data_IF_757556528249
#
_entry.id   IF_757556528249
#
_cell.length_a   1.000
_cell.length_b   1.000
_cell.length_c   1.000
_cell.angle_alpha   90.00
_cell.angle_beta   90.00
_cell.angle_gamma   90.00
#
_symmetry.space_group_name_H-M   'P 1'
#
loop_
_entity.id
_entity.type
_entity.pdbx_description
1 polymer ?
#
# COMPACT_ATOMS: atom_id res chain seq x y z
N UNK A 1 31.59 3.71 0.43
CA UNK A 1 30.43 5.12 0.03
C UNK A 1 29.26 4.95 0.38
N UNK A 2 28.67 5.46 1.30
CA UNK A 2 27.33 4.75 2.19
C UNK A 2 26.75 6.38 1.18
N UNK A 3 26.10 6.49 0.11
CA UNK A 3 25.32 7.38 -0.45
C UNK A 3 23.90 7.85 0.65
N UNK A 4 24.28 9.21 1.06
CA UNK A 4 23.51 9.34 2.69
C UNK A 4 22.54 9.71 1.40
N UNK A 5 21.31 9.07 0.78
CA UNK A 5 20.16 10.04 0.22
C UNK A 5 18.92 10.04 1.49
N UNK A 6 18.18 11.52 1.59
CA UNK A 6 17.46 11.87 2.35
C UNK A 6 16.27 10.72 2.61
N UNK A 7 16.39 10.30 4.32
CA UNK A 7 15.12 10.12 4.24
C UNK A 7 13.69 10.34 3.69
N UNK A 8 13.46 10.02 2.73
CA UNK A 8 12.17 10.53 1.98
C UNK A 8 10.72 9.57 2.00
N UNK A 9 10.77 8.80 2.66
CA UNK A 9 9.46 8.23 3.62
C UNK A 9 10.15 7.29 5.04
N UNK A 10 8.68 6.92 5.65
CA UNK A 10 9.15 6.59 6.99
C UNK A 10 8.45 5.37 6.92
N UNK A 11 7.59 4.76 6.60
CA UNK A 11 7.29 3.41 5.79
C UNK A 11 6.68 2.78 4.47
N UNK A 12 6.83 2.08 3.99
CA UNK A 12 6.28 1.97 2.81
C UNK A 12 5.22 0.48 2.43
N UNK A 13 4.07 0.52 2.06
CA UNK A 13 3.22 -0.47 2.02
C UNK A 13 3.08 -0.70 0.05
N UNK A 14 4.21 -1.49 -0.30
CA UNK A 14 4.13 -2.05 -1.56
C UNK A 14 3.57 -3.52 -1.66
N UNK A 15 2.23 -3.05 -2.78
CA UNK A 15 1.08 -3.96 -2.74
C UNK A 15 1.47 -4.45 -4.50
N UNK A 16 1.43 -5.54 -4.64
CA UNK A 16 1.17 -6.02 -6.29
C UNK A 16 0.68 -7.18 -6.65
N UNK A 17 -0.52 -6.44 -7.77
CA UNK A 17 -1.66 -7.46 -8.02
C UNK A 17 -1.31 -8.18 -9.20
N UNK A 18 -0.47 -9.09 -9.77
CA UNK A 18 -0.48 -9.41 -11.40
C UNK A 18 0.31 -11.35 -10.93
N UNK A 19 0.18 -11.77 -11.65
CA UNK A 19 0.60 -12.76 -12.07
C UNK A 19 2.25 -13.20 -11.86
N UNK A 20 2.31 -13.84 -10.97
CA UNK A 20 4.05 -13.94 -10.40
C UNK A 20 4.47 -12.58 -9.32
N UNK A 21 3.25 -12.08 -8.70
CA UNK A 21 3.90 -10.88 -7.79
C UNK A 21 4.53 -10.93 -7.00
N UNK A 22 4.71 -12.21 -6.48
CA UNK A 22 5.79 -12.08 -5.62
C UNK A 22 7.70 -12.08 -6.09
N UNK A 23 7.60 -12.20 -7.38
CA UNK A 23 8.89 -12.04 -8.17
C UNK A 23 9.06 -10.71 -7.80
N UNK A 24 8.87 -9.20 -7.93
CA UNK A 24 8.50 -8.06 -7.77
C UNK A 24 9.23 -7.84 -6.07
N UNK A 25 8.32 -8.40 -5.35
CA UNK A 25 9.01 -8.17 -4.01
C UNK A 25 10.03 -8.14 -3.74
N UNK A 26 10.60 -9.49 -4.36
CA UNK A 26 12.03 -10.19 -4.06
C UNK A 26 13.28 -9.58 -3.86
N UNK A 27 13.35 -8.63 -5.04
CA UNK A 27 14.84 -7.70 -5.20
C UNK A 27 14.67 -6.13 -4.32
N UNK A 28 13.42 -6.05 -3.48
CA UNK A 28 12.91 -5.21 -2.67
C UNK A 28 13.96 -5.41 -1.39
N UNK A 29 15.15 -4.20 -1.18
CA UNK A 29 16.15 -4.33 0.18
C UNK A 29 15.80 -3.14 0.90
N UNK A 30 15.51 -1.93 0.28
CA UNK A 30 15.20 -0.91 1.48
C UNK A 30 14.49 -0.78 2.86
N UNK A 31 14.94 -0.26 3.56
CA UNK A 31 14.12 -0.84 4.60
C UNK A 31 13.30 0.00 5.21
N UNK A 32 12.27 -0.53 5.81
CA UNK A 32 10.90 -0.12 6.43
C UNK A 32 9.52 -0.21 5.17
N UNK A 33 10.27 -0.95 4.55
CA UNK A 33 8.81 -1.98 3.59
C UNK A 33 8.35 -2.95 4.03
N UNK A 34 6.90 -3.03 3.69
CA UNK A 34 6.31 -3.92 3.48
C UNK A 34 5.78 -4.40 2.33
N UNK A 35 5.93 -5.23 1.59
CA UNK A 35 5.64 -5.99 0.40
C UNK A 35 4.96 -7.17 0.80
N UNK A 36 3.37 -6.89 -0.34
CA UNK A 36 2.48 -7.77 -0.77
C UNK A 36 2.34 -8.53 -2.17
N UNK A 37 2.55 -9.58 -2.39
CA UNK A 37 2.36 -9.84 -3.55
C UNK A 37 1.26 -10.73 -3.66
N UNK A 38 -0.06 -10.90 -4.74
CA UNK A 38 -1.11 -11.65 -5.03
C UNK A 38 -0.97 -12.90 -5.08
N UNK A 39 -0.23 -13.63 -6.07
CA UNK A 39 0.54 -14.82 -6.25
C UNK A 39 1.97 -15.00 -6.34
N UNK A 40 2.39 -16.51 -6.07
CA UNK A 40 3.82 -16.81 -5.81
C UNK A 40 4.40 -16.78 -6.85
N UNK A 41 5.42 -16.92 -7.23
CA UNK A 41 6.43 -17.31 -8.42
C UNK A 41 5.72 -18.43 -8.99
N UNK A 42 5.86 -18.81 -10.57
CA UNK A 42 4.95 -19.91 -10.85
C UNK A 42 3.02 -19.93 -10.97
N UNK A 43 2.57 -18.54 -10.03
CA UNK A 43 1.32 -19.16 -9.92
C UNK A 43 0.52 -17.60 -10.66
N UNK A 44 -0.48 -17.94 -11.16
CA UNK A 44 -1.27 -16.73 -11.91
C UNK A 44 -2.33 -15.83 -10.86
N UNK A 45 -2.12 -14.55 -10.93
CA UNK A 45 -3.86 -14.38 -10.15
C UNK A 45 -4.87 -14.43 -11.02
N UNK A 46 -5.93 -14.36 -10.27
CA UNK A 46 -7.34 -14.75 -10.50
C UNK A 46 -8.14 -13.48 -10.41
N UNK A 47 -8.85 -13.95 -11.37
CA UNK A 47 -10.07 -12.95 -11.35
C UNK A 47 -11.17 -13.31 -10.57
N UNK A 48 -12.14 -11.97 -10.37
CA UNK A 48 -12.86 -12.64 -9.17
C UNK A 48 -14.06 -12.78 -9.62
N UNK A 49 -14.83 -11.74 -10.44
CA UNK A 49 -15.92 -11.35 -11.20
C UNK A 49 -15.78 -10.84 -12.99
N UNK A 50 -16.69 -11.97 -13.53
CA UNK A 50 -16.91 -11.87 -14.90
C UNK A 50 -18.21 -11.29 -15.05
N UNK A 51 -18.47 -9.79 -15.65
CA UNK A 51 -19.47 -9.00 -15.55
C UNK A 51 -19.93 -9.67 -16.89
N UNK A 52 -20.59 -11.06 -17.18
CA UNK A 52 -21.34 -11.49 -18.88
C UNK A 52 -21.75 -9.98 -19.52
N UNK A 53 -22.70 -9.25 -19.16
CA UNK A 53 -23.05 -8.14 -19.79
C UNK A 53 -22.31 -6.99 -20.16
N UNK A 54 -20.88 -6.84 -19.84
CA UNK A 54 -19.82 -5.87 -20.38
C UNK A 54 -18.76 -6.60 -20.71
N UNK A 55 -18.66 -7.83 -20.54
CA UNK A 55 -17.66 -8.73 -20.86
C UNK A 55 -15.79 -8.40 -20.83
N UNK A 56 -15.80 -7.98 -19.10
CA UNK A 56 -14.25 -7.16 -18.78
C UNK A 56 -14.26 -8.28 -17.34
N UNK A 57 -13.16 -8.69 -17.23
CA UNK A 57 -12.61 -8.77 -16.08
C UNK A 57 -12.88 -7.20 -14.86
N UNK A 58 -13.18 -7.28 -13.76
CA UNK A 58 -13.67 -6.21 -12.93
C UNK A 58 -12.79 -5.97 -12.16
N UNK A 59 -12.24 -7.46 -11.25
CA UNK A 59 -11.39 -7.05 -9.78
C UNK A 59 -10.66 -8.34 -10.29
N UNK A 60 -9.57 -7.91 -9.29
CA UNK A 60 -8.61 -9.57 -9.24
C UNK A 60 -9.15 -10.05 -7.47
N UNK A 61 -9.04 -11.21 -7.54
CA UNK A 61 -9.64 -11.87 -6.13
C UNK A 61 -9.06 -11.18 -5.12
N UNK A 62 -7.45 -11.49 -5.20
CA UNK A 62 -6.62 -10.38 -3.93
C UNK A 62 -7.23 -8.75 -3.78
N UNK A 63 -7.20 -7.57 -5.25
CA UNK A 63 -7.62 -6.59 -5.34
C UNK A 63 -9.34 -6.25 -3.96
N UNK A 64 -9.70 -7.40 -4.85
CA UNK A 64 -11.59 -7.74 -4.23
C UNK A 64 -11.65 -7.68 -2.46
N UNK A 65 -11.18 -8.96 -1.97
CA UNK A 65 -10.67 -8.96 -1.14
C UNK A 65 -9.86 -7.60 0.27
N UNK A 66 -9.12 -7.39 -0.56
CA UNK A 66 -8.61 -5.95 0.10
C UNK A 66 -9.22 -4.79 0.15
N UNK A 67 -9.85 -4.69 -0.58
CA UNK A 67 -11.34 -3.86 -0.90
C UNK A 67 -12.09 -3.97 0.20
N UNK A 68 -12.77 -5.08 0.43
CA UNK A 68 -13.80 -4.83 1.00
C UNK A 68 -13.31 -5.69 2.56
N UNK A 69 -11.64 -5.44 2.90
CA UNK A 69 -11.37 -5.62 4.23
C UNK A 69 -11.24 -3.95 4.65
N UNK A 70 -10.80 -2.72 3.76
CA UNK A 70 -10.58 -1.87 3.94
C UNK A 70 -11.65 -1.17 3.86
N UNK A 71 -12.88 -1.25 3.44
CA UNK A 71 -14.60 -0.63 3.09
C UNK A 71 -14.54 -1.14 5.26
N UNK A 72 -14.21 -1.80 5.61
CA UNK A 72 -14.56 -2.01 7.68
C UNK A 72 -13.84 -1.08 8.22
N UNK A 73 -12.62 -0.56 7.47
CA UNK A 73 -11.45 0.18 8.37
C UNK A 73 -12.34 1.90 8.59
N UNK A 74 -11.78 2.34 9.75
CA UNK A 74 -12.71 3.78 10.70
C UNK A 74 -10.87 3.88 10.90
N UNK A 75 -11.19 5.41 10.84
CA UNK A 75 -9.91 6.06 12.14
C UNK A 75 -9.60 6.00 13.38
N UNK A 76 -10.07 4.69 13.81
CA UNK A 76 -10.26 4.50 15.25
C UNK A 76 -10.36 2.77 15.38
N UNK A 77 -10.06 2.45 14.40
CA UNK A 77 -9.92 0.84 13.71
C UNK A 77 -8.85 0.45 14.48
N UNK A 78 -8.90 -0.20 15.30
CA UNK A 78 -7.86 -1.39 15.66
C UNK A 78 -6.97 -2.42 14.84
N UNK A 79 -7.43 -2.38 13.33
CA UNK A 79 -7.15 -3.38 13.34
C UNK A 79 -5.80 -3.30 12.61
N UNK A 80 -5.10 -4.51 12.54
CA UNK A 80 -3.69 -4.86 12.68
C UNK A 80 -3.22 -5.20 10.89
N UNK A 81 -2.03 -4.60 10.76
CA UNK A 81 -1.40 -5.35 9.62
C UNK A 81 -1.13 -6.82 9.05
N UNK A 82 -1.50 -7.96 10.30
CA UNK A 82 -1.29 -9.08 10.77
C UNK A 82 -2.73 -9.35 10.13
N UNK A 83 -3.47 -8.98 10.33
CA UNK A 83 -4.59 -9.35 9.80
C UNK A 83 -4.98 -8.51 8.52
N UNK A 84 -4.38 -7.52 8.12
CA UNK A 84 -4.28 -7.11 6.53
C UNK A 84 -3.32 -8.10 5.56
N UNK A 85 -2.66 -8.75 5.93
CA UNK A 85 -1.63 -9.90 5.26
C UNK A 85 -2.04 -10.86 5.03
N UNK A 86 -3.47 -11.66 5.86
CA UNK A 86 -4.62 -12.71 6.00
C UNK A 86 -5.81 -13.20 5.38
N UNK A 87 -5.92 -11.67 4.66
CA UNK A 87 -7.61 -11.29 4.23
C UNK A 87 -7.73 -12.40 3.00
N UNK A 88 -7.07 -13.13 2.09
CA UNK A 88 -7.16 -13.82 1.43
C UNK A 88 -6.34 -15.00 1.37
N UNK A 89 -6.61 -15.98 1.73
CA UNK A 89 -6.23 -17.54 2.25
C UNK A 89 -6.46 -18.08 1.28
N UNK A 90 -5.30 -19.02 0.33
CA UNK A 90 -5.51 -19.65 -0.96
C UNK A 90 -6.79 -20.37 -1.37
N UNK A 91 -7.71 -20.53 -0.31
CA UNK A 91 -9.19 -21.19 -0.87
C UNK A 91 -9.52 -19.81 -1.36
N UNK A 92 -9.82 -18.36 -0.98
CA UNK A 92 -10.81 -17.72 -1.64
C UNK A 92 -9.64 -16.97 -3.02
N UNK A 93 -8.25 -16.53 -2.43
CA UNK A 93 -7.35 -16.06 -4.14
C UNK A 93 -7.24 -17.39 -5.20
N UNK A 94 -7.36 -18.38 -4.43
CA UNK A 94 -6.85 -19.24 -5.88
C UNK A 94 -5.44 -19.42 -6.03
N UNK A 95 -4.52 -18.36 -5.65
CA UNK A 95 -3.38 -18.39 -5.53
C UNK A 95 -2.65 -18.18 -4.02
N UNK A 96 -1.29 -17.80 -3.94
CA UNK A 96 -0.60 -17.85 -2.58
C UNK A 96 -0.29 -16.09 -2.76
N UNK A 97 -0.82 -15.56 -1.73
CA UNK A 97 -0.58 -14.32 -1.13
C UNK A 97 0.70 -14.53 -0.31
N UNK A 98 1.51 -13.90 -1.33
CA UNK A 98 3.41 -13.58 -0.66
C UNK A 98 3.25 -12.32 0.08
N UNK A 99 3.80 -12.12 1.37
CA UNK A 99 4.34 -11.11 2.20
C UNK A 99 5.51 -11.21 2.65
N UNK A 100 6.18 -10.46 2.55
CA UNK A 100 7.46 -9.85 3.49
C UNK A 100 7.49 -8.88 4.11
N UNK A 101 7.54 -9.20 5.48
CA UNK A 101 7.61 -8.20 7.06
C UNK A 101 9.35 -8.04 7.47
N UNK A 102 10.48 -8.68 6.64
CA UNK A 102 11.28 -8.52 7.58
C UNK A 102 12.04 -7.33 7.39
N UNK A 103 11.58 -5.92 6.71
CA UNK A 103 12.31 -5.21 6.35
C UNK A 103 11.87 -4.22 7.40
N UNK A 104 10.96 -4.40 8.20
CA UNK A 104 10.25 -3.75 9.09
C UNK A 104 10.80 -3.47 10.28
N UNK A 105 10.89 -2.52 11.10
CA UNK A 105 12.03 -1.91 12.14
C UNK A 105 10.96 -3.26 13.35
N UNK A 106 9.74 -3.21 13.07
CA UNK A 106 8.79 -3.05 14.63
C UNK A 106 7.69 -4.91 14.05
N UNK A 107 7.24 -5.21 15.31
CA UNK A 107 6.63 -6.77 14.57
C UNK A 107 5.02 -6.36 13.95
N UNK A 108 4.89 -6.86 12.92
CA UNK A 108 3.91 -6.41 12.06
C UNK A 108 2.78 -6.59 12.62
N UNK A 109 2.41 -6.96 14.19
CA UNK A 109 1.20 -7.36 14.88
C UNK A 109 1.18 -6.06 15.62
N UNK A 110 1.69 -5.68 15.56
CA UNK A 110 1.66 -3.88 16.48
C UNK A 110 1.25 -2.80 15.31
N UNK A 111 1.29 -3.07 14.10
CA UNK A 111 1.26 -1.97 13.21
C UNK A 111 -0.58 -2.17 12.81
N UNK A 112 -0.72 -1.06 13.08
CA UNK A 112 -2.22 -0.50 12.52
C UNK A 112 -2.26 -0.40 10.99
N UNK A 113 -3.40 -0.99 10.57
CA UNK A 113 -3.78 -0.78 9.38
C UNK A 113 -3.89 0.82 8.75
N UNK A 114 -4.29 1.78 9.83
CA UNK A 114 -4.69 3.11 9.91
C UNK A 114 -3.27 3.71 9.47
N UNK A 115 -2.41 3.61 9.94
CA UNK A 115 -1.06 4.35 9.68
C UNK A 115 -0.54 4.24 7.86
N UNK A 116 -0.98 3.14 7.60
CA UNK A 116 -1.00 2.91 5.91
C UNK A 116 -2.51 3.53 4.99
N UNK A 117 -3.95 3.39 5.65
CA UNK A 117 -4.63 3.73 4.28
C UNK A 117 -5.33 4.43 5.43
N UNK A 118 -5.26 5.00 6.82
CA UNK A 118 -6.40 5.90 7.24
C UNK A 118 -5.31 7.19 7.61
N UNK A 119 -4.89 7.88 6.55
CA UNK A 119 -4.41 9.01 6.65
C UNK A 119 -4.78 10.06 6.65
N UNK A 120 -5.34 11.07 8.23
CA UNK A 120 -6.08 11.79 8.56
C UNK A 120 -5.20 13.19 8.11
N UNK A 121 -5.60 13.67 7.54
CA UNK A 121 -4.21 15.03 7.05
C UNK A 121 -5.17 15.89 8.26
N UNK A 122 -3.84 15.99 8.86
CA UNK A 122 -4.10 17.64 9.62
C UNK A 122 -3.55 18.64 8.90
N UNK A 123 -4.65 19.15 8.54
CA UNK A 123 -5.02 20.55 7.67
C UNK A 123 -4.86 21.65 8.77
N UNK A 124 -3.34 21.67 9.17
CA UNK A 124 -2.62 23.28 9.64
C UNK A 124 -3.52 24.42 8.85
N UNK A 125 -4.84 24.86 9.16
CA UNK A 125 -4.96 26.31 8.82
C UNK A 125 -3.66 26.82 8.97
N UNK A 126 -3.49 27.16 7.95
CA UNK A 126 -2.26 28.15 7.45
C UNK A 126 -2.98 30.12 7.80
N UNK A 127 -1.73 30.44 8.77
CA UNK A 127 -2.41 31.47 9.07
C UNK A 127 -3.06 32.39 8.31
N UNK A 128 -4.51 33.10 8.42
CA UNK A 128 -4.84 33.78 7.56
C UNK A 128 -4.25 34.96 7.49
N UNK A 129 -3.81 35.09 6.20
CA UNK A 129 -3.32 36.49 5.57
C UNK A 129 -4.09 37.08 5.10
N UNK A 130 -4.16 38.01 6.32
CA UNK A 130 -4.76 39.69 6.34
C UNK A 130 -3.46 39.95 5.80
N UNK A 131 -3.86 40.81 4.54
CA UNK A 131 -2.83 41.29 3.13
C UNK A 131 -2.30 42.35 4.30
N UNK A 132 -0.84 42.17 4.99
CA UNK A 132 -0.39 43.12 4.70
C UNK A 132 1.55 42.62 4.13
N UNK A 133 1.64 43.74 3.12
CA UNK A 133 2.87 42.91 2.44
C UNK A 133 4.04 43.96 3.38
N UNK A 134 5.12 42.83 3.99
CA UNK A 134 6.12 43.27 4.34
C UNK A 134 7.20 42.54 4.65
N UNK A 135 8.21 42.70 4.62
CA UNK A 135 9.38 42.39 4.35
C UNK A 135 9.77 40.97 5.56
N UNK A 136 9.81 39.92 5.08
CA UNK A 136 10.88 38.51 6.04
C UNK A 136 11.28 37.37 5.31
N UNK A 137 12.55 37.36 5.38
CA UNK A 137 12.82 35.80 4.64
C UNK A 137 12.68 34.57 5.71
N UNK A 138 12.29 33.68 6.20
CA UNK A 138 12.39 32.44 6.70
C UNK A 138 11.06 31.75 6.24
N UNK A 139 11.98 30.75 5.84
CA UNK A 139 10.84 29.16 5.63
C UNK A 139 12.13 28.23 5.22
N UNK A 140 12.85 27.54 6.25
CA UNK A 140 13.45 26.44 6.29
C UNK A 140 12.33 25.40 6.48
N UNK A 141 12.80 24.17 5.82
CA UNK A 141 12.39 22.88 6.14
C UNK A 141 11.40 22.68 6.57
N UNK A 142 10.16 21.99 6.33
CA UNK A 142 8.87 21.40 6.73
C UNK A 142 8.56 20.16 5.73
N UNK A 143 9.42 19.11 5.18
CA UNK A 143 8.67 18.19 4.22
C UNK A 143 8.31 17.08 5.59
N UNK A 144 7.12 16.72 6.20
CA UNK A 144 6.88 15.81 6.55
C UNK A 144 6.74 14.64 5.27
N UNK A 145 7.15 13.30 5.42
CA UNK A 145 7.50 12.45 4.58
C UNK A 145 6.03 11.59 4.23
N UNK A 146 5.37 11.60 2.81
CA UNK A 146 4.36 11.66 2.17
C UNK A 146 4.53 9.83 2.87
N UNK A 147 3.78 9.19 2.89
CA UNK A 147 3.15 7.99 2.77
C UNK A 147 3.00 7.40 1.10
N UNK A 148 3.92 6.91 0.72
CA UNK A 148 3.66 6.26 -0.93
C UNK A 148 3.61 5.02 -0.75
N UNK A 149 2.02 4.33 -0.99
CA UNK A 149 1.56 3.65 -1.50
C UNK A 149 1.73 3.53 -3.12
N UNK A 150 2.57 2.72 -3.39
CA UNK A 150 2.68 2.23 -4.72
C UNK A 150 1.93 1.31 -4.68
N UNK A 151 0.80 1.59 -5.63
CA UNK A 151 -0.38 0.82 -6.28
C UNK A 151 0.52 0.29 -7.54
N UNK A 152 0.94 -0.88 -7.88
CA UNK A 152 0.80 -0.71 -9.56
C UNK A 152 -0.24 -1.39 -10.00
N UNK A 153 -1.27 -0.62 -10.30
CA UNK A 153 -2.58 -0.79 -10.91
C UNK A 153 -2.36 -2.26 -11.80
N UNK A 154 -3.32 -3.34 -11.39
CA UNK A 154 -4.43 -3.58 -11.96
C UNK A 154 -4.59 -3.94 -13.47
N UNK A 155 -3.67 -3.52 -14.35
CA UNK A 155 -4.34 -3.82 -15.89
C UNK A 155 -3.50 -4.28 -16.87
N UNK A 156 -2.63 -5.57 -16.57
CA UNK A 156 -1.89 -6.45 -17.44
C UNK A 156 -2.29 -7.82 -17.93
N UNK A 157 -3.22 -8.75 -17.07
CA UNK A 157 -3.93 -10.05 -17.77
C UNK A 157 -4.66 -10.08 -17.56
N UNK A 158 -5.40 -9.77 -19.22
CA UNK A 158 -6.82 -9.60 -20.10
C UNK A 158 -5.71 -9.77 -21.24
N UNK A 159 -4.50 -10.47 -21.82
CA UNK A 159 -4.45 -10.71 -23.35
C UNK A 159 -3.56 -11.65 -23.37
N UNK A 160 -4.41 -12.97 -23.58
CA UNK A 160 -3.77 -14.12 -24.03
C UNK A 160 -4.87 -14.23 -25.41
#
# INVERSE_FOLDING_TARGET
MMFIYPLRYHEILFIVDTCQAASMGQLVYSPNIITVGSSAVGEDSLSLHVDNDIGVFMSDRYSYHASEFLKGITPESRQTMDQFLTICPKSQCLSTVVHRTELLRRPIRTVPVTDFFASVRHIEAGPSISETFGNQSMWADELQPRQVILLFSILLTASR
#
